data_IF_685285663753
#
_entry.id   IF_685285663753
#
_cell.length_a   1.000
_cell.length_b   1.000
_cell.length_c   1.000
_cell.angle_alpha   90.00
_cell.angle_beta   90.00
_cell.angle_gamma   90.00
#
_symmetry.space_group_name_H-M   'P 1'
#
loop_
_entity.id
_entity.type
_entity.pdbx_description
1 polymer ?
#
# COMPACT_ATOMS: atom_id res chain seq x y z
N UNK A 1 -45.15 4.61 68.80
CA UNK A 1 -44.04 5.26 68.78
C UNK A 1 -42.59 4.58 67.85
N UNK A 2 -42.82 3.76 67.93
CA UNK A 2 -42.06 2.82 66.95
C UNK A 2 -41.72 2.86 65.60
N UNK A 3 -43.20 3.01 64.82
CA UNK A 3 -43.31 3.22 63.32
C UNK A 3 -42.37 4.27 63.09
N UNK A 4 -42.48 5.26 63.51
CA UNK A 4 -42.32 6.57 63.32
C UNK A 4 -40.59 7.09 63.28
N UNK A 5 -40.25 6.36 64.61
CA UNK A 5 -39.08 6.09 64.87
C UNK A 5 -38.07 4.98 63.48
N UNK A 6 -38.77 4.05 63.14
CA UNK A 6 -38.24 3.35 61.86
C UNK A 6 -38.24 3.97 60.42
N UNK A 7 -39.36 4.89 60.45
CA UNK A 7 -39.25 5.88 59.27
C UNK A 7 -38.51 6.99 59.09
N UNK A 8 -38.22 7.57 60.21
CA UNK A 8 -37.13 8.54 60.38
C UNK A 8 -35.83 7.85 59.99
N UNK A 9 -35.15 6.48 60.85
CA UNK A 9 -34.13 6.07 60.43
C UNK A 9 -33.76 5.88 58.68
N UNK A 10 -34.77 5.57 58.13
CA UNK A 10 -34.70 5.16 56.73
C UNK A 10 -34.82 6.19 56.22
N UNK A 11 -35.56 7.31 56.50
CA UNK A 11 -35.35 8.88 55.74
C UNK A 11 -33.51 9.55 55.79
N UNK A 12 -33.30 9.12 57.45
CA UNK A 12 -32.18 9.73 57.22
C UNK A 12 -30.91 9.15 56.78
N UNK A 13 -31.13 7.71 56.67
CA UNK A 13 -30.16 7.11 55.57
C UNK A 13 -30.39 7.16 54.23
N UNK A 14 -31.82 7.38 53.57
CA UNK A 14 -31.88 8.01 52.42
C UNK A 14 -31.25 9.29 51.45
N UNK A 15 -31.14 10.49 52.88
CA UNK A 15 -30.82 11.43 52.96
C UNK A 15 -29.22 11.42 52.49
N UNK A 16 -28.87 10.43 53.27
CA UNK A 16 -27.42 10.60 53.81
C UNK A 16 -26.85 9.52 52.09
N UNK A 17 -27.59 8.65 51.39
CA UNK A 17 -27.06 8.76 50.65
C UNK A 17 -27.30 9.29 49.07
N UNK A 18 -27.80 10.33 49.28
CA UNK A 18 -28.84 11.16 48.57
C UNK A 18 -27.29 12.09 48.39
N UNK A 19 -27.17 12.73 49.86
CA UNK A 19 -25.83 13.64 49.91
C UNK A 19 -24.52 12.94 49.52
N UNK A 20 -24.05 11.52 49.50
CA UNK A 20 -22.73 10.57 49.15
C UNK A 20 -23.14 11.02 47.41
N UNK A 21 -23.81 10.71 46.96
CA UNK A 21 -24.45 10.18 45.65
C UNK A 21 -24.04 11.93 44.72
N UNK A 22 -24.39 12.87 45.43
CA UNK A 22 -24.37 14.35 44.96
C UNK A 22 -22.68 14.59 45.24
N UNK A 23 -22.18 14.08 46.54
CA UNK A 23 -20.66 14.66 46.79
C UNK A 23 -20.13 13.85 45.25
N UNK A 24 -20.16 12.65 45.18
CA UNK A 24 -19.83 11.86 44.39
C UNK A 24 -19.85 12.49 42.77
N UNK A 25 -20.98 12.37 42.29
CA UNK A 25 -21.59 13.61 41.00
C UNK A 25 -20.45 15.00 41.52
N UNK A 26 -20.06 15.24 41.90
CA UNK A 26 -19.63 16.48 42.19
C UNK A 26 -17.75 16.54 42.03
N UNK A 27 -17.80 15.41 42.74
CA UNK A 27 -16.02 15.54 42.42
C UNK A 27 -15.98 14.23 41.02
N UNK A 28 -17.08 13.57 40.71
CA UNK A 28 -16.68 13.40 38.77
C UNK A 28 -16.80 14.49 37.77
N UNK A 29 -17.70 15.46 37.93
CA UNK A 29 -17.60 16.83 37.68
C UNK A 29 -16.61 17.57 37.64
N UNK A 30 -15.74 17.60 38.61
CA UNK A 30 -14.55 18.11 38.51
C UNK A 30 -13.15 17.31 37.51
N UNK A 31 -13.73 16.18 37.49
CA UNK A 31 -12.43 15.78 35.97
C UNK A 31 -12.93 15.98 34.97
N UNK A 32 -13.78 16.19 34.53
CA UNK A 32 -14.28 16.36 32.93
C UNK A 32 -13.98 18.15 32.70
N UNK A 33 -13.26 18.54 31.72
CA UNK A 33 -12.89 19.39 31.11
C UNK A 33 -12.88 19.14 29.86
N UNK A 34 -12.95 20.31 29.03
CA UNK A 34 -12.57 21.02 27.50
C UNK A 34 -10.95 21.20 27.37
N UNK A 35 -10.75 20.83 26.35
CA UNK A 35 -9.27 20.89 25.74
C UNK A 35 -9.40 21.55 23.96
N UNK A 36 -8.74 22.31 23.89
CA UNK A 36 -8.64 22.68 22.30
C UNK A 36 -7.65 22.38 21.29
N UNK A 37 -7.68 21.68 20.56
CA UNK A 37 -6.99 21.31 19.54
C UNK A 37 -6.83 22.09 18.59
N UNK A 38 -6.00 22.73 18.67
CA UNK A 38 -5.75 23.93 17.42
C UNK A 38 -5.01 24.01 16.15
N UNK A 39 -5.09 24.87 15.51
CA UNK A 39 -3.99 24.63 14.21
C UNK A 39 -4.61 23.52 13.02
N UNK A 40 -5.56 22.20 13.55
CA UNK A 40 -5.74 21.03 12.72
C UNK A 40 -6.21 21.85 11.25
N UNK A 41 -5.34 20.97 10.29
CA UNK A 41 -5.44 21.52 8.53
C UNK A 41 -6.60 20.63 8.43
N UNK A 42 -7.81 21.93 7.47
CA UNK A 42 -9.05 21.67 7.37
C UNK A 42 -9.31 20.43 6.17
N UNK A 43 -8.13 20.13 5.52
CA UNK A 43 -8.52 19.16 4.43
C UNK A 43 -8.36 17.53 5.75
N UNK A 44 -7.78 17.48 6.30
CA UNK A 44 -7.84 16.72 7.30
C UNK A 44 -9.25 16.59 8.54
N UNK A 45 -9.75 17.59 8.62
CA UNK A 45 -10.89 17.31 9.40
C UNK A 45 -11.82 17.18 8.20
N UNK A 46 -12.10 17.81 7.19
CA UNK A 46 -13.11 17.92 6.52
C UNK A 46 -13.21 16.49 5.59
N UNK A 47 -12.12 15.86 5.30
CA UNK A 47 -11.91 14.47 4.70
C UNK A 47 -12.33 13.60 5.53
N UNK A 48 -11.97 13.34 6.59
CA UNK A 48 -11.35 12.20 7.66
C UNK A 48 -12.05 12.42 8.78
N UNK A 49 -11.81 13.24 9.86
CA UNK A 49 -12.05 13.65 11.35
C UNK A 49 -14.21 13.94 11.26
N UNK A 50 -14.57 14.87 10.50
CA UNK A 50 -15.54 14.94 10.66
C UNK A 50 -16.73 13.66 9.66
N UNK A 51 -16.30 13.01 8.66
CA UNK A 51 -16.85 12.24 7.95
C UNK A 51 -16.91 10.53 9.06
N UNK A 52 -16.20 10.87 10.07
CA UNK A 52 -16.11 9.95 11.18
C UNK A 52 -16.32 9.90 12.60
N UNK A 53 -17.28 11.76 12.55
CA UNK A 53 -17.50 11.91 14.12
C UNK A 53 -18.05 11.33 14.97
N UNK A 54 -19.12 10.22 14.25
CA UNK A 54 -19.99 9.50 14.97
C UNK A 54 -18.95 8.20 15.39
N UNK A 55 -18.06 7.57 14.74
CA UNK A 55 -17.58 6.10 15.05
C UNK A 55 -16.31 6.73 15.95
N UNK A 56 -15.76 8.07 15.99
CA UNK A 56 -14.90 8.15 17.15
C UNK A 56 -15.52 8.67 18.14
N UNK A 57 -16.78 9.39 18.09
CA UNK A 57 -17.54 9.55 19.36
C UNK A 57 -18.22 8.38 20.08
N UNK A 58 -18.47 6.77 19.35
CA UNK A 58 -18.60 5.83 19.83
C UNK A 58 -17.45 4.80 19.82
N UNK A 59 -16.75 5.64 19.71
CA UNK A 59 -14.96 5.01 20.34
C UNK A 59 -14.67 5.54 21.66
N UNK A 60 -15.44 6.64 21.88
CA UNK A 60 -14.59 7.42 22.75
C UNK A 60 -15.22 6.78 24.44
N UNK A 61 -16.49 6.97 23.79
CA UNK A 61 -17.79 6.14 24.62
C UNK A 61 -17.64 4.96 25.43
N UNK A 62 -17.54 4.27 24.53
CA UNK A 62 -16.88 2.98 24.59
C UNK A 62 -15.46 2.53 25.50
N UNK A 63 -14.80 3.48 25.34
CA UNK A 63 -13.80 3.61 26.70
C UNK A 63 -14.38 3.82 28.09
N UNK A 64 -14.95 4.50 27.76
CA UNK A 64 -15.66 5.68 29.28
C UNK A 64 -16.35 3.89 29.97
N UNK A 65 -17.08 3.50 29.13
CA UNK A 65 -17.58 2.41 29.68
C UNK A 65 -16.59 1.16 30.54
N UNK A 66 -15.85 1.14 29.72
CA UNK A 66 -14.36 0.61 30.29
C UNK A 66 -13.50 0.61 31.54
N UNK A 67 -13.32 2.17 31.57
CA UNK A 67 -12.61 2.61 32.57
C UNK A 67 -13.56 3.11 33.82
N UNK A 68 -14.39 3.16 33.79
CA UNK A 68 -15.16 3.72 34.47
C UNK A 68 -16.85 3.73 34.54
N UNK A 69 -17.27 2.42 34.62
CA UNK A 69 -18.99 2.49 34.67
C UNK A 69 -19.89 3.38 34.95
N UNK A 70 -19.98 4.47 35.76
CA UNK A 70 -20.33 5.60 36.15
C UNK A 70 -20.09 6.91 35.65
N UNK A 71 -19.12 6.59 34.62
CA UNK A 71 -18.37 8.23 33.64
C UNK A 71 -20.08 8.00 32.64
N UNK A 72 -20.82 6.47 32.48
CA UNK A 72 -21.57 6.86 31.30
C UNK A 72 -22.46 7.81 31.66
N UNK A 73 -22.97 8.84 31.91
CA UNK A 73 -24.05 9.80 32.99
C UNK A 73 -23.52 10.81 32.04
N UNK A 74 -22.09 10.79 31.46
CA UNK A 74 -20.88 12.34 31.26
C UNK A 74 -20.54 11.86 29.65
N UNK A 75 -21.14 11.36 28.56
CA UNK A 75 -20.62 11.21 27.11
C UNK A 75 -18.41 12.15 26.90
N UNK A 76 -18.30 11.77 25.79
CA UNK A 76 -17.53 12.49 25.64
C UNK A 76 -17.83 13.55 24.50
N UNK A 77 -18.19 14.84 24.29
CA UNK A 77 -17.75 15.81 23.33
C UNK A 77 -17.07 15.98 22.65
N UNK A 78 -17.01 16.27 21.04
CA UNK A 78 -16.44 16.71 19.72
C UNK A 78 -16.92 17.82 19.06
N UNK A 79 -16.44 19.14 19.03
CA UNK A 79 -17.13 20.15 18.45
C UNK A 79 -16.12 20.76 17.75
N UNK A 80 -16.74 20.62 16.31
CA UNK A 80 -15.14 21.16 15.33
C UNK A 80 -16.21 22.75 15.02
N UNK A 81 -14.79 23.42 15.14
CA UNK A 81 -14.81 25.12 15.08
C UNK A 81 -13.47 25.26 13.74
N UNK A 82 -14.00 25.54 12.30
CA UNK A 82 -13.53 26.36 11.67
C UNK A 82 -12.60 27.66 10.96
N UNK A 83 -11.58 27.87 10.95
CA UNK A 83 -11.40 29.30 11.06
C UNK A 83 -10.18 29.04 10.16
N UNK A 84 -11.14 29.85 8.60
CA UNK A 84 -11.24 29.69 7.29
C UNK A 84 -10.02 28.36 6.83
N UNK A 85 -8.64 28.01 6.99
CA UNK A 85 -7.66 27.01 6.39
C UNK A 85 -7.95 26.18 7.37
N UNK A 86 -8.19 26.33 8.95
CA UNK A 86 -7.62 25.74 10.15
C UNK A 86 -8.96 25.25 10.74
N UNK A 87 -9.33 24.57 11.82
CA UNK A 87 -9.74 23.69 12.65
C UNK A 87 -8.86 24.06 14.13
N UNK A 88 -9.72 24.70 15.14
CA UNK A 88 -10.27 24.07 16.53
C UNK A 88 -10.94 23.01 16.91
N UNK A 89 -10.45 21.73 17.38
CA UNK A 89 -11.40 20.64 17.86
C UNK A 89 -11.51 20.65 19.47
N UNK A 90 -12.12 21.17 20.01
CA UNK A 90 -12.68 21.01 21.17
C UNK A 90 -13.06 19.93 21.76
N UNK A 91 -12.72 19.42 22.70
CA UNK A 91 -13.12 17.77 23.25
C UNK A 91 -13.15 17.84 24.87
N UNK A 92 -14.44 17.70 25.11
CA UNK A 92 -14.79 17.87 26.56
C UNK A 92 -15.18 16.53 27.50
N UNK A 93 -14.49 16.20 27.82
CA UNK A 93 -14.35 14.83 28.86
C UNK A 93 -13.57 14.50 29.65
N UNK A 94 -13.37 13.90 30.15
CA UNK A 94 -11.99 13.38 31.27
C UNK A 94 -10.35 13.33 30.32
N UNK A 95 -9.66 13.02 31.45
CA UNK A 95 -8.30 13.02 30.74
C UNK A 95 -8.16 11.85 29.66
N UNK A 96 -8.59 10.30 30.07
CA UNK A 96 -8.54 9.26 29.21
C UNK A 96 -8.71 10.16 27.91
N UNK A 97 -9.92 10.21 27.88
CA UNK A 97 -10.35 10.80 26.18
C UNK A 97 -9.68 11.56 25.63
N UNK A 98 -8.69 12.63 26.10
CA UNK A 98 -7.76 13.44 25.45
C UNK A 98 -7.11 12.79 25.04
N UNK A 99 -6.32 12.12 25.94
CA UNK A 99 -5.15 11.32 25.58
C UNK A 99 -4.97 9.86 24.07
N UNK A 100 -6.57 10.07 24.55
CA UNK A 100 -7.06 8.74 22.73
C UNK A 100 -6.99 9.21 21.89
N UNK A 101 -8.07 10.77 22.21
CA UNK A 101 -8.48 11.54 20.94
C UNK A 101 -6.88 12.30 20.23
N UNK A 102 -5.93 12.21 20.76
CA UNK A 102 -4.71 12.98 20.98
C UNK A 102 -4.16 11.79 20.05
N UNK A 103 -3.80 10.69 20.48
CA UNK A 103 -3.49 9.36 19.85
C UNK A 103 -3.97 9.22 18.49
N UNK A 104 -5.31 9.00 18.49
CA UNK A 104 -5.97 8.81 17.02
C UNK A 104 -5.65 9.94 16.33
N UNK A 105 -6.20 11.40 16.40
CA UNK A 105 -5.16 12.67 15.89
C UNK A 105 -4.14 12.14 15.09
N UNK A 106 -3.14 12.01 15.72
CA UNK A 106 -1.74 11.48 15.28
C UNK A 106 -1.48 10.31 14.26
N UNK A 107 -2.41 9.38 14.95
CA UNK A 107 -2.40 8.52 13.67
C UNK A 107 -2.95 8.75 12.53
N UNK A 108 -4.10 9.59 12.28
CA UNK A 108 -4.65 9.97 11.34
C UNK A 108 -3.62 11.07 10.36
N UNK A 109 -2.97 11.71 11.42
CA UNK A 109 -1.50 12.50 10.60
C UNK A 109 -0.88 12.22 9.74
N UNK A 110 -0.38 10.82 10.45
CA UNK A 110 0.68 9.97 10.57
C UNK A 110 -0.01 9.21 8.84
N UNK A 111 -1.15 8.90 9.01
CA UNK A 111 -1.52 8.01 7.55
C UNK A 111 -1.80 8.76 6.33
N UNK A 112 -2.36 10.34 6.28
CA UNK A 112 -2.41 11.24 5.58
C UNK A 112 -0.77 11.60 5.07
N UNK A 113 -0.29 11.62 5.59
CA UNK A 113 1.19 11.64 5.35
C UNK A 113 1.77 10.77 4.84
N UNK A 114 1.98 10.32 5.28
CA UNK A 114 1.93 8.80 4.27
C UNK A 114 1.91 8.37 2.97
N UNK A 115 0.30 8.62 3.02
CA UNK A 115 -0.44 9.01 1.60
C UNK A 115 -0.48 9.65 0.45
N UNK A 116 -0.05 11.07 0.38
CA UNK A 116 0.31 12.21 0.02
C UNK A 116 1.78 11.62 -0.38
N UNK A 117 2.36 11.25 0.44
CA UNK A 117 4.13 10.97 -0.31
C UNK A 117 3.98 10.02 -1.07
N UNK A 118 3.19 9.20 -0.84
CA UNK A 118 2.67 7.82 -1.98
C UNK A 118 2.47 8.82 -3.61
N UNK A 119 1.31 9.69 -3.29
CA UNK A 119 0.81 10.23 -4.32
C UNK A 119 1.92 10.88 -4.84
N UNK A 120 2.81 12.14 -4.10
CA UNK A 120 4.17 12.63 -4.80
C UNK A 120 4.56 11.92 -5.42
N UNK A 121 5.38 10.41 -4.51
CA UNK A 121 6.51 9.61 -5.26
C UNK A 121 6.26 9.00 -6.45
N UNK A 122 4.52 8.57 -6.41
CA UNK A 122 3.81 8.12 -7.75
C UNK A 122 3.98 9.21 -8.99
N UNK A 123 3.56 10.43 -8.69
CA UNK A 123 3.29 11.50 -10.08
C UNK A 123 5.06 11.59 -10.46
N UNK A 124 6.35 12.06 -9.69
CA UNK A 124 7.44 12.22 -9.49
C UNK A 124 8.02 10.78 -10.69
N UNK A 125 7.30 9.62 -10.14
CA UNK A 125 7.81 8.65 -10.95
C UNK A 125 7.21 8.53 -12.04
N UNK A 126 6.32 8.44 -12.70
CA UNK A 126 5.42 8.87 -13.89
C UNK A 126 6.43 9.95 -14.29
N UNK A 127 6.43 11.31 -14.11
CA UNK A 127 7.34 12.38 -14.47
C UNK A 127 8.55 11.85 -15.14
N UNK A 128 9.36 11.23 -14.63
CA UNK A 128 10.45 10.60 -14.74
C UNK A 128 10.66 9.54 -16.17
N UNK A 129 9.78 8.63 -16.10
CA UNK A 129 9.55 7.82 -17.14
C UNK A 129 9.05 8.80 -18.66
N UNK A 130 8.11 9.84 -18.50
CA UNK A 130 7.57 10.66 -19.89
C UNK A 130 9.15 11.21 -20.15
N UNK A 131 9.84 11.98 -19.20
CA UNK A 131 10.95 12.32 -19.55
C UNK A 131 12.09 11.06 -20.36
N UNK A 132 12.17 10.45 -20.07
CA UNK A 132 13.06 8.96 -20.89
C UNK A 132 12.33 9.01 -21.55
N UNK A 133 11.26 8.40 -21.74
CA UNK A 133 10.38 8.27 -22.86
C UNK A 133 10.47 9.39 -24.40
N UNK A 134 10.40 10.73 -23.86
CA UNK A 134 10.22 11.68 -24.27
C UNK A 134 11.83 12.29 -24.66
N UNK A 135 12.78 12.06 -24.41
CA UNK A 135 14.10 12.14 -24.30
C UNK A 135 14.42 11.03 -25.74
N UNK A 136 14.32 9.72 -25.65
CA UNK A 136 14.43 9.01 -26.60
C UNK A 136 13.72 9.33 -27.78
N UNK A 137 12.45 9.84 -27.38
CA UNK A 137 11.62 9.99 -29.01
C UNK A 137 12.26 11.66 -29.81
N UNK A 138 12.95 12.39 -29.10
CA UNK A 138 13.12 13.80 -29.17
C UNK A 138 14.49 13.18 -29.96
N UNK A 139 15.58 12.23 -29.70
CA UNK A 139 16.52 12.25 -30.19
C UNK A 139 16.29 11.60 -32.15
N UNK A 140 15.66 11.33 -32.12
CA UNK A 140 15.06 10.97 -33.81
C UNK A 140 15.26 12.14 -34.61
N UNK A 141 16.19 12.39 -35.64
CA UNK A 141 15.99 13.82 -36.01
C UNK A 141 15.03 13.66 -37.27
N UNK A 142 13.97 13.15 -37.53
CA UNK A 142 13.47 13.14 -38.52
C UNK A 142 12.83 14.53 -38.86
N UNK A 143 13.30 15.56 -40.55
CA UNK A 143 12.12 16.04 -40.51
C UNK A 143 11.07 16.31 -41.49
N UNK A 144 10.84 14.79 -41.85
CA UNK A 144 9.68 14.52 -42.19
C UNK A 144 8.07 15.11 -41.72
N UNK A 145 7.11 15.73 -42.73
CA UNK A 145 5.98 15.87 -42.26
C UNK A 145 5.05 15.17 -41.09
N UNK A 146 5.23 13.43 -41.77
CA UNK A 146 4.80 12.83 -40.98
C UNK A 146 5.02 12.25 -40.19
N UNK A 147 6.63 12.14 -39.33
CA UNK A 147 7.21 12.29 -38.11
C UNK A 147 6.55 13.19 -37.13
N UNK A 148 6.76 14.61 -37.55
CA UNK A 148 6.21 15.53 -36.59
C UNK A 148 4.81 15.57 -36.50
N UNK A 149 3.86 14.82 -37.35
CA UNK A 149 2.39 14.87 -36.87
C UNK A 149 2.52 13.32 -36.16
N UNK A 150 3.10 12.47 -36.44
CA UNK A 150 3.47 11.14 -35.10
C UNK A 150 3.94 11.53 -33.43
N UNK A 151 4.87 12.42 -33.47
CA UNK A 151 5.56 13.03 -32.39
C UNK A 151 4.52 13.99 -32.07
N UNK A 152 3.58 14.81 -32.67
CA UNK A 152 2.45 15.28 -31.58
C UNK A 152 1.43 14.60 -31.13
N UNK A 153 0.83 13.39 -32.37
CA UNK A 153 0.01 12.20 -31.65
C UNK A 153 0.43 11.88 -30.54
N UNK A 154 2.00 10.79 -30.43
CA UNK A 154 2.38 10.43 -29.15
C UNK A 154 2.54 11.05 -28.00
N UNK A 155 2.81 12.31 -28.26
CA UNK A 155 2.81 13.09 -27.20
C UNK A 155 1.74 13.15 -26.07
N UNK A 156 0.36 13.63 -26.80
CA UNK A 156 -0.56 13.67 -26.39
C UNK A 156 -1.33 12.61 -26.14
N UNK A 157 -1.00 11.50 -26.68
CA UNK A 157 -1.69 9.93 -26.07
C UNK A 157 -1.00 9.86 -24.95
N UNK A 158 0.22 9.95 -24.84
CA UNK A 158 1.08 10.20 -23.61
C UNK A 158 0.92 10.94 -22.40
N UNK A 159 0.28 12.06 -22.43
CA UNK A 159 0.08 13.15 -21.65
C UNK A 159 -1.70 12.87 -20.58
N UNK A 160 -2.12 11.82 -22.29
CA UNK A 160 -3.93 11.93 -21.51
C UNK A 160 -3.53 10.53 -20.92
N UNK A 161 -2.79 9.99 -21.60
CA UNK A 161 -2.85 8.26 -20.33
C UNK A 161 -1.94 8.68 -18.88
N UNK A 162 -1.01 9.12 -18.70
CA UNK A 162 -0.99 10.05 -17.96
C UNK A 162 -1.87 10.55 -16.22
N UNK A 163 -2.79 11.26 -17.18
CA UNK A 163 -3.79 11.83 -16.22
C UNK A 163 -4.74 10.83 -16.04
N UNK A 164 -4.76 10.12 -16.98
CA UNK A 164 -5.52 8.44 -16.46
C UNK A 164 -5.31 7.71 -15.15
N UNK A 165 -3.70 7.43 -15.40
CA UNK A 165 -3.11 7.01 -14.48
C UNK A 165 -3.12 7.49 -13.25
N UNK A 166 -2.81 8.46 -12.55
CA UNK A 166 -2.90 9.41 -11.92
C UNK A 166 -4.39 9.74 -11.07
N UNK A 167 -5.21 9.47 -11.87
CA UNK A 167 -6.53 9.49 -11.43
C UNK A 167 -6.89 8.15 -11.52
N UNK A 168 -6.90 7.14 -11.66
CA UNK A 168 -7.07 5.91 -11.43
C UNK A 168 -6.27 5.43 -9.59
N UNK A 169 -4.51 5.89 -9.70
CA UNK A 169 -4.06 5.95 -8.26
C UNK A 169 -4.59 7.02 -7.16
N UNK A 170 -4.81 7.75 -7.67
CA UNK A 170 -5.73 8.73 -6.47
C UNK A 170 -7.03 8.11 -6.32
N UNK A 171 -7.56 7.40 -7.03
CA UNK A 171 -8.42 6.54 -7.01
C UNK A 171 -8.55 5.47 -5.70
N UNK A 172 -7.36 4.81 -6.25
CA UNK A 172 -7.41 3.56 -5.20
C UNK A 172 -6.82 3.87 -4.40
N UNK A 173 -5.92 5.04 -3.55
CA UNK A 173 -5.39 5.31 -2.68
C UNK A 173 -6.82 5.73 -1.81
N UNK A 174 -7.31 7.08 -2.00
CA UNK A 174 -8.88 7.50 -1.47
C UNK A 174 -9.91 6.11 -1.01
N UNK A 175 -9.95 5.48 -1.83
CA UNK A 175 -10.50 4.26 -1.33
C UNK A 175 -9.54 3.66 -0.12
N UNK A 176 -8.70 3.29 -0.17
CA UNK A 176 -7.15 2.74 1.46
C UNK A 176 -7.42 3.24 2.29
N UNK A 177 -7.98 5.23 1.66
CA UNK A 177 -7.38 5.48 3.80
C UNK A 177 -8.82 5.77 3.97
N UNK A 178 -9.96 5.35 3.75
CA UNK A 178 -11.22 5.35 4.12
C UNK A 178 -11.16 4.01 5.17
N UNK A 179 -10.74 3.25 4.70
CA UNK A 179 -10.64 1.53 5.75
C UNK A 179 -9.65 1.94 6.46
N UNK A 180 -8.27 2.67 6.25
CA UNK A 180 -7.04 2.82 7.27
C UNK A 180 -7.77 4.28 8.44
N UNK A 181 -8.06 5.01 8.11
CA UNK A 181 -8.93 5.82 9.06
C UNK A 181 -9.90 5.19 9.96
N UNK A 182 -10.86 4.50 9.45
CA UNK A 182 -11.70 3.91 10.64
C UNK A 182 -10.95 2.94 11.48
N UNK A 183 -9.92 2.24 11.03
CA UNK A 183 -9.10 1.78 11.57
C UNK A 183 -7.67 2.23 12.60
N UNK A 184 -7.77 3.16 12.84
CA UNK A 184 -7.09 4.10 13.65
C UNK A 184 -8.36 4.68 14.82
N UNK A 185 -9.23 4.79 14.34
CA UNK A 185 -10.15 5.44 15.22
C UNK A 185 -10.29 3.81 16.28
N UNK A 186 -10.97 2.51 15.20
CA UNK A 186 -11.30 1.45 16.33
C UNK A 186 -10.10 0.73 17.08
N UNK A 187 -9.18 1.30 17.21
CA UNK A 187 -8.33 0.50 17.98
C UNK A 187 -7.80 -0.47 17.79
N UNK A 188 -8.05 -1.42 16.98
CA UNK A 188 -7.58 -2.66 16.57
C UNK A 188 -6.29 -2.19 16.51
N UNK A 189 -5.32 -3.75 17.46
CA UNK A 189 -3.75 -3.56 17.41
C UNK A 189 -3.23 -3.40 16.00
N UNK A 190 -2.53 -2.37 16.34
CA UNK A 190 -1.76 -1.96 15.13
C UNK A 190 -0.66 -2.82 14.56
N UNK A 191 -0.76 -4.32 14.66
CA UNK A 191 -0.13 -4.83 13.62
C UNK A 191 -0.29 -5.15 12.18
N UNK A 192 -1.51 -4.40 11.71
CA UNK A 192 -1.52 -3.76 10.64
C UNK A 192 -0.68 -2.36 10.28
N UNK A 193 0.14 -1.88 10.71
CA UNK A 193 1.08 -0.89 10.65
C UNK A 193 2.37 -1.54 10.07
N UNK A 194 2.41 -2.83 10.63
CA UNK A 194 3.96 -3.35 10.51
C UNK A 194 3.61 -4.21 9.02
N UNK A 195 1.94 -3.60 8.49
CA UNK A 195 1.84 -4.01 6.96
C UNK A 195 1.59 -3.13 6.63
N UNK A 196 1.91 -2.32 6.70
CA UNK A 196 2.19 -0.77 5.80
C UNK A 196 2.89 -0.70 4.45
N UNK A 197 4.52 -1.56 5.04
CA UNK A 197 5.55 -2.07 3.89
C UNK A 197 4.94 -3.14 3.25
N UNK A 198 4.26 -4.17 3.65
CA UNK A 198 3.98 -5.28 2.62
C UNK A 198 2.48 -4.81 1.78
N UNK A 199 1.68 -3.67 2.06
CA UNK A 199 0.97 -2.68 1.42
C UNK A 199 0.99 -1.90 0.28
N UNK A 200 2.27 -1.33 1.13
CA UNK A 200 3.32 -0.35 -0.23
C UNK A 200 3.75 -1.57 -1.37
N UNK A 201 4.38 -2.66 -0.49
CA UNK A 201 4.92 -3.66 -1.10
C UNK A 201 3.60 -4.15 -2.80
N UNK A 202 2.15 -4.63 -1.64
CA UNK A 202 1.24 -5.13 -2.61
C UNK A 202 0.80 -3.81 -3.41
N UNK A 203 0.98 -2.52 -3.17
CA UNK A 203 0.62 -1.58 -4.09
C UNK A 203 1.90 -1.30 -5.39
N UNK A 204 2.86 -1.63 -4.76
CA UNK A 204 4.10 -1.58 -5.52
C UNK A 204 3.68 -2.84 -6.84
N UNK A 205 3.50 -4.44 -6.18
CA UNK A 205 3.10 -5.07 -7.09
C UNK A 205 1.91 -4.82 -8.00
N UNK A 206 0.74 -4.37 -7.36
CA UNK A 206 0.10 -4.20 -8.53
C UNK A 206 0.15 -3.21 -9.49
N UNK A 207 1.02 -2.40 -8.95
CA UNK A 207 1.54 -1.52 -10.06
C UNK A 207 2.63 -1.97 -10.95
N UNK A 208 3.36 -2.72 -10.78
CA UNK A 208 4.16 -4.13 -11.38
C UNK A 208 3.35 -4.54 -12.68
N UNK A 209 1.92 -4.86 -12.01
CA UNK A 209 1.42 -5.78 -13.14
C UNK A 209 0.35 -4.56 -14.01
N UNK A 210 0.43 -3.24 -13.52
CA UNK A 210 -0.31 -2.58 -14.61
C UNK A 210 0.94 -1.91 -15.46
N UNK A 211 2.03 -1.72 -15.04
CA UNK A 211 2.68 -0.83 -15.85
C UNK A 211 3.24 -2.03 -17.32
N UNK A 212 2.32 -3.36 -17.19
CA UNK A 212 2.53 -4.68 -18.37
C UNK A 212 1.17 -4.51 -18.69
N UNK A 213 0.22 -3.41 -18.67
CA UNK A 213 -0.91 -3.81 -20.19
C UNK A 213 -1.68 -5.05 -19.88
N UNK A 214 -1.58 -5.98 -19.29
CA UNK A 214 -2.99 -6.95 -18.66
C UNK A 214 -4.03 -6.70 -18.57
N UNK A 215 -4.96 -7.44 -19.64
CA UNK A 215 -6.39 -6.94 -19.26
C UNK A 215 -6.86 -7.67 -17.85
N UNK A 216 -7.42 -6.58 -16.79
CA UNK A 216 -7.65 -7.33 -15.33
C UNK A 216 -8.71 -8.64 -16.09
N UNK A 217 -8.38 -9.86 -15.48
CA UNK A 217 -9.16 -10.88 -15.31
C UNK A 217 -9.61 -10.36 -13.98
N UNK A 218 -10.74 -10.86 -13.90
CA UNK A 218 -11.66 -11.01 -12.88
C UNK A 218 -11.48 -12.06 -11.29
N UNK A 219 -10.34 -12.83 -11.59
CA UNK A 219 -10.04 -13.90 -10.37
C UNK A 219 -8.71 -13.22 -9.94
N UNK A 220 -8.56 -11.59 -9.38
CA UNK A 220 -7.37 -11.99 -8.52
C UNK A 220 -6.61 -12.34 -7.64
N UNK A 221 -7.11 -13.51 -6.88
CA UNK A 221 -7.03 -14.61 -6.09
C UNK A 221 -6.22 -15.73 -6.71
N UNK A 222 -6.59 -15.89 -7.40
CA UNK A 222 -6.07 -17.44 -8.67
C UNK A 222 -4.57 -16.94 -9.33
N UNK A 223 -4.73 -16.08 -9.60
CA UNK A 223 -3.50 -15.49 -10.27
C UNK A 223 -2.27 -15.21 -9.29
N UNK A 224 -2.62 -14.82 -8.36
CA UNK A 224 -1.78 -14.38 -6.90
C UNK A 224 -1.20 -16.02 -6.68
N UNK A 225 -2.14 -16.58 -6.30
CA UNK A 225 -1.56 -18.12 -6.15
C UNK A 225 -0.97 -18.63 -6.81
N UNK A 226 -0.97 -18.35 -8.09
CA UNK A 226 -0.30 -19.28 -9.85
C UNK A 226 0.82 -18.40 -9.08
N UNK A 227 1.00 -17.27 -9.56
CA UNK A 227 2.36 -16.35 -9.12
C UNK A 227 3.59 -16.55 -7.94
N UNK A 228 2.77 -17.13 -6.97
CA UNK A 228 3.66 -17.56 -5.73
C UNK A 228 4.03 -18.93 -5.99
N UNK A 229 2.98 -20.16 -6.89
CA UNK A 229 3.85 -21.33 -6.90
C UNK A 229 4.23 -21.39 -8.16
N UNK A 230 4.23 -20.37 -9.11
CA UNK A 230 5.05 -21.16 -10.25
C UNK A 230 6.30 -19.68 -10.64
N UNK A 231 7.06 -19.24 -9.46
CA UNK A 231 8.48 -18.52 -10.09
C UNK A 231 9.62 -19.16 -10.09
N UNK A 232 10.66 -19.16 -11.18
CA UNK A 232 11.31 -20.47 -11.30
C UNK A 232 12.19 -19.30 -11.97
N UNK A 233 13.96 -19.31 -11.90
CA UNK A 233 15.08 -17.96 -11.24
C UNK A 233 16.05 -18.38 -12.77
N UNK A 234 17.12 -17.49 -12.51
CA UNK A 234 18.29 -16.99 -12.89
C UNK A 234 18.24 -16.81 -14.89
N UNK A 235 18.80 -15.68 -15.35
CA UNK A 235 19.29 -15.87 -16.85
C UNK A 235 20.44 -17.14 -17.30
N UNK A 236 19.84 -17.26 -18.22
CA UNK A 236 21.15 -17.95 -19.34
C UNK A 236 21.21 -17.16 -20.61
N UNK A 237 22.68 -17.37 -21.38
CA UNK A 237 22.52 -16.89 -22.52
C UNK A 237 21.88 -17.95 -23.78
N UNK A 238 21.97 -17.78 -24.51
CA UNK A 238 20.70 -18.48 -25.79
C UNK A 238 21.77 -20.06 -26.41
N UNK A 239 20.87 -21.11 -26.05
CA UNK A 239 21.06 -22.29 -25.99
C UNK A 239 20.52 -22.52 -27.05
N UNK A 240 20.83 -22.29 -28.64
CA UNK A 240 20.59 -23.07 -29.88
C UNK A 240 18.94 -22.79 -29.88
N UNK A 241 18.11 -22.41 -29.54
CA UNK A 241 16.33 -22.73 -29.37
C UNK A 241 15.66 -21.72 -29.70
N UNK A 242 16.56 -20.65 -30.30
CA UNK A 242 15.47 -19.71 -31.06
C UNK A 242 16.04 -17.93 -30.62
N UNK A 243 15.23 -16.99 -30.91
CA UNK A 243 15.61 -15.76 -30.60
C UNK A 243 14.90 -15.19 -29.74
N UNK A 244 15.33 -15.86 -27.90
CA UNK A 244 14.41 -14.72 -26.92
C UNK A 244 15.69 -14.38 -26.10
N UNK A 245 15.08 -14.19 -24.90
CA UNK A 245 15.50 -13.91 -23.54
C UNK A 245 15.48 -15.10 -22.71
N UNK A 246 16.77 -16.32 -22.55
CA UNK A 246 16.29 -17.29 -21.66
C UNK A 246 17.06 -17.38 -20.61
N UNK A 247 16.22 -18.07 -19.68
CA UNK A 247 16.30 -18.50 -17.67
C UNK A 247 16.56 -19.62 -17.56
N UNK A 248 16.90 -20.08 -16.51
CA UNK A 248 17.22 -20.91 -16.01
C UNK A 248 17.03 -21.36 -14.31
N UNK A 249 16.25 -21.95 -13.46
CA UNK A 249 16.17 -22.51 -12.12
C UNK A 249 17.18 -22.95 -11.69
N UNK A 250 18.13 -23.71 -12.22
CA UNK A 250 19.48 -23.86 -11.73
C UNK A 250 20.63 -22.87 -12.19
N UNK A 251 20.85 -22.28 -10.86
CA UNK A 251 21.84 -20.96 -11.09
C UNK A 251 23.27 -21.48 -11.45
N UNK A 252 23.79 -23.21 -11.92
CA UNK A 252 24.69 -23.31 -12.32
C UNK A 252 24.35 -23.38 -13.93
N UNK A 253 23.83 -23.37 -14.15
CA UNK A 253 23.55 -23.76 -15.21
C UNK A 253 23.82 -22.10 -16.13
N UNK A 254 23.18 -21.27 -15.65
CA UNK A 254 23.19 -20.10 -16.11
C UNK A 254 24.89 -19.30 -15.56
N UNK A 255 25.87 -20.45 -14.55
CA UNK A 255 27.06 -19.68 -14.20
C UNK A 255 27.19 -20.04 -15.83
N UNK A 256 27.28 -21.81 -16.24
CA UNK A 256 27.86 -22.01 -17.46
C UNK A 256 28.54 -20.78 -18.80
N UNK A 257 26.88 -20.09 -18.74
CA UNK A 257 27.07 -19.34 -19.66
C UNK A 257 27.78 -17.66 -19.40
N UNK A 258 27.99 -17.54 -17.76
CA UNK A 258 28.78 -16.36 -17.57
C UNK A 258 29.77 -16.37 -18.03
N UNK A 259 30.40 -15.13 -18.36
CA UNK A 259 31.94 -15.28 -18.54
C UNK A 259 32.55 -14.47 -17.44
N UNK A 260 33.75 -15.11 -16.98
CA UNK A 260 34.58 -14.03 -16.01
C UNK A 260 35.30 -12.57 -16.07
N UNK A 261 35.20 -11.88 -15.72
CA UNK A 261 35.96 -10.39 -16.13
C UNK A 261 37.31 -11.06 -15.95
N UNK A 262 38.75 -10.15 -17.18
CA UNK A 262 39.23 -10.77 -17.49
C UNK A 262 40.18 -10.31 -16.18
N UNK A 263 40.15 -8.99 -15.97
CA UNK A 263 40.96 -8.45 -14.51
C UNK A 263 40.94 -9.02 -13.52
N UNK A 264 39.84 -9.14 -12.78
CA UNK A 264 39.34 -9.85 -11.74
C UNK A 264 38.82 -11.18 -11.28
N UNK A 265 38.79 -11.29 -12.52
CA UNK A 265 37.90 -12.75 -12.54
C UNK A 265 36.58 -12.46 -11.85
N UNK A 266 35.69 -11.68 -11.66
CA UNK A 266 34.15 -11.46 -11.00
C UNK A 266 33.73 -12.25 -12.17
N UNK A 267 32.53 -12.26 -11.96
CA UNK A 267 31.17 -13.42 -12.65
C UNK A 267 29.98 -12.22 -12.29
N UNK A 268 29.30 -11.89 -12.87
CA UNK A 268 27.57 -11.43 -12.85
C UNK A 268 26.70 -12.42 -13.46
N UNK A 269 25.83 -12.76 -12.46
CA UNK A 269 24.42 -13.47 -12.93
C UNK A 269 23.41 -12.27 -12.17
N UNK A 270 22.30 -12.33 -12.85
CA UNK A 270 20.79 -11.61 -12.58
C UNK A 270 19.92 -12.10 -12.36
N UNK A 271 19.43 -12.25 -10.82
CA UNK A 271 18.09 -12.94 -10.35
C UNK A 271 16.42 -12.16 -11.16
N UNK A 272 15.84 -12.73 -12.12
CA UNK A 272 15.01 -12.27 -12.56
C UNK A 272 13.69 -12.78 -12.27
N UNK A 273 12.73 -12.08 -12.09
CA UNK A 273 10.93 -12.45 -12.08
C UNK A 273 10.87 -12.70 -13.56
N UNK A 274 10.14 -13.93 -13.79
CA UNK A 274 9.74 -13.88 -15.01
C UNK A 274 8.25 -14.50 -15.41
N UNK A 275 7.51 -13.61 -16.18
CA UNK A 275 5.99 -14.25 -16.39
C UNK A 275 6.18 -15.29 -17.49
N UNK A 276 5.98 -16.33 -17.00
CA UNK A 276 5.56 -16.97 -18.04
C UNK A 276 4.48 -17.30 -18.63
N UNK A 277 3.49 -17.42 -17.87
CA UNK A 277 2.62 -17.53 -18.28
C UNK A 277 1.85 -18.77 -18.59
N UNK A 278 1.31 -19.06 -19.71
CA UNK A 278 0.91 -20.41 -20.70
C UNK A 278 2.52 -21.37 -21.45
N UNK A 279 3.55 -22.01 -20.95
CA UNK A 279 4.39 -22.06 -21.58
C UNK A 279 3.93 -23.22 -22.61
N UNK A 280 4.66 -22.92 -23.48
CA UNK A 280 4.83 -24.23 -24.77
C UNK A 280 5.93 -24.78 -24.24
N UNK A 281 5.85 -26.14 -24.32
CA UNK A 281 6.74 -27.06 -23.49
C UNK A 281 7.75 -27.33 -25.02
N UNK A 282 8.89 -27.67 -24.98
CA UNK A 282 9.56 -28.36 -26.55
C UNK A 282 11.03 -28.89 -25.84
N UNK A 283 10.70 -29.99 -26.44
CA UNK A 283 11.74 -31.05 -25.85
C UNK A 283 12.94 -31.58 -27.26
N UNK A 284 12.69 -30.90 -28.37
CA UNK A 284 14.25 -30.54 -29.33
C UNK A 284 14.46 -29.06 -29.08
N UNK A 285 15.74 -28.72 -29.79
CA UNK A 285 16.12 -27.40 -30.16
C UNK A 285 14.92 -27.13 -31.48
N UNK A 286 14.57 -25.98 -31.20
CA UNK A 286 14.43 -25.41 -32.64
C UNK A 286 14.89 -23.91 -32.83
N UNK A 287 16.59 -23.93 -33.97
CA UNK A 287 17.07 -22.64 -33.95
C UNK A 287 16.33 -21.28 -34.48
N UNK A 288 15.29 -21.71 -35.26
CA UNK A 288 14.23 -21.07 -36.00
C UNK A 288 13.51 -20.51 -35.34
N UNK A 289 13.13 -20.63 -34.03
CA UNK A 289 12.17 -20.50 -33.29
C UNK A 289 11.75 -19.00 -32.81
N UNK A 290 11.18 -18.02 -32.81
CA UNK A 290 11.02 -16.44 -33.00
C UNK A 290 9.75 -16.20 -31.97
N UNK A 291 8.90 -16.69 -31.46
CA UNK A 291 7.67 -16.97 -30.81
C UNK A 291 7.48 -18.06 -29.91
N UNK A 292 6.75 -17.78 -28.94
CA UNK A 292 6.35 -18.90 -28.02
C UNK A 292 4.66 -19.48 -29.16
N UNK A 293 4.27 -20.68 -29.23
CA UNK A 293 3.73 -21.09 -30.30
C UNK A 293 1.77 -20.46 -29.77
N UNK A 294 1.42 -20.63 -30.65
CA UNK A 294 0.21 -19.91 -30.49
C UNK A 294 -0.88 -20.42 -29.36
N UNK A 295 -1.38 -19.34 -28.67
CA UNK A 295 -1.64 -19.90 -27.34
C UNK A 295 -1.22 -19.98 -25.89
N UNK A 296 0.34 -19.83 -26.75
CA UNK A 296 1.64 -19.54 -25.48
C UNK A 296 2.00 -18.69 -25.06
N UNK A 297 2.70 -17.95 -24.10
CA UNK A 297 3.17 -16.68 -23.79
C UNK A 297 4.90 -17.02 -24.23
N UNK A 298 5.26 -18.45 -23.44
CA UNK A 298 6.73 -18.46 -22.87
C UNK A 298 7.23 -20.23 -23.55
N UNK A 299 8.37 -20.21 -23.88
CA UNK A 299 8.76 -21.38 -24.08
C UNK A 299 9.57 -22.34 -22.73
N UNK A 300 8.66 -23.82 -22.28
CA UNK A 300 10.05 -24.18 -22.13
C UNK A 300 10.64 -25.57 -22.40
N UNK A 301 12.00 -25.30 -22.33
CA UNK A 301 12.99 -26.46 -22.88
C UNK A 301 13.11 -27.75 -21.87
N UNK A 302 13.10 -28.47 -22.19
CA UNK A 302 12.87 -29.77 -21.50
C UNK A 302 14.43 -30.33 -22.03
N UNK A 303 14.74 -30.40 -23.62
CA UNK A 303 15.68 -31.04 -23.79
C UNK A 303 16.96 -31.72 -23.43
N UNK A 304 17.28 -30.76 -22.33
CA UNK A 304 18.75 -31.16 -21.91
C UNK A 304 18.55 -31.57 -20.34
N UNK A 305 19.95 -31.45 -19.51
CA UNK A 305 19.89 -32.38 -18.48
C UNK A 305 18.97 -31.55 -17.63
N UNK A 306 19.04 -29.97 -17.68
CA UNK A 306 18.64 -28.55 -17.06
C UNK A 306 17.32 -28.22 -17.87
N UNK A 307 16.24 -27.86 -17.22
CA UNK A 307 15.39 -26.78 -17.38
C UNK A 307 15.74 -25.36 -18.42
N UNK A 308 14.96 -24.97 -19.08
CA UNK A 308 15.09 -23.33 -19.40
C UNK A 308 13.83 -22.98 -19.99
N UNK A 309 13.53 -21.40 -19.88
CA UNK A 309 12.54 -20.96 -20.00
C UNK A 309 12.91 -19.73 -21.08
N UNK A 310 11.89 -19.56 -21.79
CA UNK A 310 12.79 -18.37 -23.27
C UNK A 310 10.81 -17.73 -23.27
N UNK A 311 11.56 -16.30 -23.12
CA UNK A 311 10.86 -15.69 -23.13
C UNK A 311 11.20 -14.46 -24.63
N UNK A 312 10.04 -14.23 -25.42
CA UNK A 312 10.61 -13.26 -26.70
C UNK A 312 10.06 -11.95 -26.21
N UNK A 313 9.69 -11.33 -25.18
CA UNK A 313 9.16 -9.80 -24.98
C UNK A 313 9.47 -9.30 -23.56
N UNK A 314 10.63 -8.44 -24.05
CA UNK A 314 11.57 -8.02 -22.62
C UNK A 314 10.82 -7.48 -21.82
N UNK A 315 9.31 -7.08 -21.59
CA UNK A 315 8.82 -6.62 -20.68
C UNK A 315 8.22 -8.29 -19.61
N UNK A 316 8.20 -9.53 -20.17
CA UNK A 316 8.06 -10.64 -19.08
C UNK A 316 9.01 -10.94 -17.98
N UNK A 317 10.37 -10.16 -18.19
CA UNK A 317 11.52 -9.79 -17.25
C UNK A 317 11.52 -9.25 -16.98
N UNK A 318 11.56 -9.04 -15.35
CA UNK A 318 12.23 -8.08 -14.35
C UNK A 318 13.60 -8.41 -13.75
N UNK A 319 14.04 -7.86 -13.60
CA UNK A 319 15.47 -8.04 -13.08
C UNK A 319 15.43 -7.51 -11.49
N UNK A 320 15.46 -8.26 -10.34
CA UNK A 320 15.30 -8.02 -9.32
C UNK A 320 16.74 -7.99 -8.06
N UNK A 321 17.70 -8.87 -8.57
CA UNK A 321 19.18 -8.58 -8.21
C UNK A 321 20.06 -8.86 -9.16
N UNK A 322 21.34 -7.88 -9.01
CA UNK A 322 22.37 -8.29 -9.92
C UNK A 322 23.44 -9.04 -8.46
N UNK A 323 24.03 -10.17 -9.06
CA UNK A 323 24.86 -11.48 -8.02
C UNK A 323 26.07 -10.82 -9.07
N UNK A 324 27.15 -10.32 -7.98
CA UNK A 324 28.49 -10.17 -8.20
C UNK A 324 29.42 -11.47 -7.34
N UNK A 325 30.04 -12.51 -7.82
CA UNK A 325 30.61 -13.72 -7.43
C UNK A 325 32.27 -13.71 -8.16
N UNK A 326 32.82 -14.49 -7.07
CA UNK A 326 34.33 -15.24 -7.80
C UNK A 326 34.15 -16.44 -7.36
N UNK A 327 34.67 -17.94 -8.18
CA UNK A 327 34.83 -19.11 -7.84
C UNK A 327 35.98 -18.97 -7.24
N UNK A 328 36.20 -19.38 -5.73
CA UNK A 328 37.41 -19.78 -5.09
C UNK A 328 38.09 -21.27 -5.52
N UNK A 329 38.98 -21.22 -5.94
CA UNK A 329 39.29 -23.20 -6.49
C UNK A 329 39.39 -23.24 -4.85
N UNK A 330 38.97 -24.51 -4.40
CA UNK A 330 39.52 -25.01 -2.54
C UNK A 330 40.18 -26.14 -3.42
#
# INVERSE_FOLDING_TARGET
>A
MGKVQNERKKLEEEVKQFKDKQNKLKQIKTGIHTVNYEKISSQLVDNYLLPNHNLLLYYLKNLSTKMNPQSTNYPPQIIFEKNQTMYTIAVTGFQYHHDQFKIILQRIQSVNNSMQSAKDYYQQHLNRIIRSLMITFLQVQSKTRYWLLYKNIFSNNIKEKIKEYVSMFNISIEEQIKTLIEQCISSYQLKHLELIPPLLQRIIIYYCCFTLQLPLFESTKDLIDKIEKNTIITITTPTGSGHGAYFADNPQKSHKYTKADENDQTRVIFYAKVLLGIPSVQNKDNSNLTSASIGSHSVQGTGDDDEEYIVYRYGQALHYLKIIYKIIDV
#
